data_IF_036012930286
#
_entry.id   IF_036012930286
#
_cell.length_a   1.000
_cell.length_b   1.000
_cell.length_c   1.000
_cell.angle_alpha   90.00
_cell.angle_beta   90.00
_cell.angle_gamma   90.00
#
_symmetry.space_group_name_H-M   'P 1'
#
loop_
_entity.id
_entity.type
_entity.pdbx_description
1 polymer ?
#
# COMPACT_ATOMS: atom_id res chain seq x y z
N UNK A 1 -3.99 -1.80 12.10
CA UNK A 1 -3.41 -3.06 10.86
C UNK A 1 -1.76 -3.24 10.90
N UNK A 2 -1.56 -4.90 11.31
CA UNK A 2 -0.58 -5.04 11.78
C UNK A 2 0.21 -5.41 10.02
N UNK A 3 1.84 -4.92 9.78
CA UNK A 3 2.51 -5.30 8.74
C UNK A 3 4.00 -5.22 8.54
N UNK A 4 4.03 -6.44 8.00
CA UNK A 4 5.60 -6.78 8.45
C UNK A 4 7.07 -5.72 8.37
N UNK A 5 7.89 -5.83 8.61
CA UNK A 5 8.89 -4.88 8.07
C UNK A 5 10.10 -5.32 7.34
N UNK A 6 9.48 -5.67 6.41
CA UNK A 6 10.54 -6.23 5.40
C UNK A 6 11.89 -6.17 4.83
N UNK A 7 12.25 -4.77 4.84
CA UNK A 7 13.23 -3.83 4.68
C UNK A 7 13.64 -2.87 4.91
N UNK A 8 14.34 -1.75 5.65
CA UNK A 8 14.54 -0.63 5.47
C UNK A 8 14.21 0.05 4.24
N UNK A 9 13.41 1.49 4.53
CA UNK A 9 13.29 2.57 3.09
C UNK A 9 14.63 3.07 3.02
N UNK A 10 15.23 3.84 3.97
CA UNK A 10 16.57 4.59 3.58
C UNK A 10 17.38 3.82 2.86
N UNK A 11 17.36 3.76 1.17
CA UNK A 11 18.70 2.86 0.82
C UNK A 11 18.94 3.63 -0.55
N UNK A 12 20.26 3.42 -0.80
CA UNK A 12 20.71 4.02 -2.43
C UNK A 12 20.25 3.20 -2.86
N UNK A 13 20.05 3.35 -4.81
CA UNK A 13 19.56 2.56 -5.68
C UNK A 13 20.07 1.62 -5.74
N UNK A 14 20.80 0.92 -5.81
CA UNK A 14 21.53 -0.31 -5.89
C UNK A 14 20.85 -1.55 -4.89
N UNK A 15 21.32 -0.53 -3.44
CA UNK A 15 20.18 -1.46 -2.36
C UNK A 15 19.08 -1.63 -2.98
N UNK A 16 18.07 -0.97 -3.58
CA UNK A 16 16.76 -0.96 -3.37
C UNK A 16 16.30 -1.94 -4.64
N UNK A 17 17.21 -1.58 -5.71
CA UNK A 17 16.91 -2.90 -6.75
C UNK A 17 17.16 -4.19 -5.92
N UNK A 18 17.73 -4.31 -5.53
CA UNK A 18 18.34 -5.89 -5.21
C UNK A 18 17.02 -6.30 -3.83
N UNK A 19 16.80 -4.88 -3.07
CA UNK A 19 15.40 -5.48 -1.94
C UNK A 19 14.36 -6.35 -3.36
N UNK A 20 13.98 -5.32 -4.52
CA UNK A 20 13.42 -6.16 -5.45
C UNK A 20 13.25 -7.37 -5.74
N UNK A 21 14.57 -7.72 -5.88
CA UNK A 21 14.69 -8.69 -6.82
C UNK A 21 15.09 -9.78 -5.72
N UNK A 22 15.21 -9.28 -4.50
CA UNK A 22 14.42 -10.63 -3.52
C UNK A 22 13.46 -10.68 -2.94
N UNK A 23 12.19 -9.45 -2.81
CA UNK A 23 11.27 -9.78 -2.92
C UNK A 23 9.76 -10.09 -4.04
N UNK A 24 10.56 -9.90 -5.18
CA UNK A 24 9.95 -10.49 -6.47
C UNK A 24 9.47 -12.16 -6.46
N UNK A 25 10.76 -12.96 -6.06
CA UNK A 25 10.34 -14.36 -5.51
C UNK A 25 9.13 -14.83 -4.29
N UNK A 26 8.57 -13.54 -3.68
CA UNK A 26 7.74 -14.12 -2.27
C UNK A 26 6.45 -13.74 -3.08
N UNK A 27 6.33 -13.10 -4.40
CA UNK A 27 4.85 -12.80 -5.24
C UNK A 27 4.31 -14.10 -5.40
N UNK A 28 3.20 -14.35 -4.67
CA UNK A 28 1.97 -15.21 -5.32
C UNK A 28 1.01 -14.64 -6.65
N UNK A 29 1.56 -15.15 -7.70
CA UNK A 29 0.78 -14.77 -8.85
C UNK A 29 -0.92 -15.79 -8.60
N UNK A 30 -1.62 -16.60 -7.75
CA UNK A 30 -2.62 -17.30 -8.17
C UNK A 30 -3.30 -17.12 -7.20
N UNK A 31 -4.72 -16.87 -7.59
CA UNK A 31 -5.87 -16.11 -6.41
C UNK A 31 -6.07 -17.09 -5.33
N UNK A 32 -5.88 -16.54 -4.25
CA UNK A 32 -6.23 -17.37 -2.89
C UNK A 32 -7.01 -16.20 -1.94
N UNK A 33 -7.79 -15.35 -2.41
CA UNK A 33 -8.92 -14.37 -1.64
C UNK A 33 -10.03 -15.65 -1.39
N UNK A 34 -10.29 -15.21 0.12
CA UNK A 34 -12.01 -15.47 0.52
C UNK A 34 -12.55 -14.61 -0.09
N UNK A 35 -13.99 -15.17 0.26
CA UNK A 35 -14.73 -13.95 -0.15
C UNK A 35 -15.09 -12.83 0.45
N UNK A 36 -14.63 -11.92 -0.29
CA UNK A 36 -14.78 -10.32 -0.15
C UNK A 36 -16.14 -9.97 0.49
N UNK A 37 -15.78 -9.02 1.83
CA UNK A 37 -16.92 -8.36 2.37
C UNK A 37 -16.17 -6.75 2.18
N UNK A 38 -14.67 -6.23 2.08
CA UNK A 38 -14.24 -4.88 2.30
C UNK A 38 -13.25 -4.92 0.99
N UNK A 39 -13.65 -3.68 0.50
CA UNK A 39 -12.18 -3.62 -0.50
C UNK A 39 -11.58 -1.64 0.08
N UNK A 40 -10.44 -1.86 -0.86
CA UNK A 40 -9.79 -0.68 -0.15
C UNK A 40 -9.14 0.08 -1.72
N UNK A 41 -9.24 1.33 -1.55
CA UNK A 41 -8.60 1.65 -2.81
C UNK A 41 -7.77 3.05 -1.93
N UNK A 42 -6.17 3.24 -2.73
CA UNK A 42 -5.10 3.88 -2.10
C UNK A 42 -4.50 4.39 -3.10
N UNK A 43 -4.31 5.60 -3.05
CA UNK A 43 -3.77 6.90 -3.32
C UNK A 43 -3.01 7.61 -2.63
N UNK A 44 -2.09 8.33 -3.76
CA UNK A 44 -1.35 9.54 -3.28
C UNK A 44 -1.00 10.67 -3.99
N UNK A 45 -1.32 12.12 -3.29
CA UNK A 45 -0.95 12.85 -4.10
C UNK A 45 0.04 13.76 -3.70
N UNK A 46 0.88 14.78 -4.52
CA UNK A 46 1.76 15.41 -4.39
C UNK A 46 1.34 16.71 -4.22
N UNK A 47 1.71 17.66 -3.40
CA UNK A 47 1.92 19.52 -3.44
C UNK A 47 2.72 19.80 -2.77
N UNK A 48 3.29 20.45 -3.08
CA UNK A 48 4.24 20.99 -2.84
C UNK A 48 5.72 20.74 -1.99
N UNK A 49 6.03 20.35 -0.75
CA UNK A 49 7.09 20.08 -0.56
C UNK A 49 6.17 18.60 0.68
N UNK A 50 5.07 18.02 0.29
CA UNK A 50 4.32 17.03 1.13
C UNK A 50 4.16 16.22 0.27
N UNK A 51 4.04 14.87 0.50
CA UNK A 51 2.97 13.72 0.20
C UNK A 51 1.96 13.26 1.21
N UNK A 52 0.43 13.64 0.57
CA UNK A 52 -0.23 12.97 0.76
C UNK A 52 -0.97 11.69 0.74
N UNK A 53 -0.72 10.46 1.60
CA UNK A 53 -1.34 9.28 1.03
C UNK A 53 -3.33 9.63 1.79
N UNK A 54 -4.06 9.03 1.36
CA UNK A 54 -5.38 8.24 1.33
C UNK A 54 -5.67 6.96 1.41
N UNK A 55 -6.48 6.21 2.60
CA UNK A 55 -6.98 5.20 1.91
C UNK A 55 -8.67 5.10 1.93
N UNK A 56 -9.20 4.48 1.15
CA UNK A 56 -10.60 4.65 1.27
C UNK A 56 -11.36 2.94 1.40
N UNK A 57 -11.66 2.81 2.30
CA UNK A 57 -12.51 1.52 2.75
C UNK A 57 -13.79 1.11 2.27
N UNK A 58 -14.07 0.58 1.04
CA UNK A 58 -15.69 0.27 0.60
C UNK A 58 -16.53 -1.03 1.26
N UNK A 59 -17.67 -1.28 1.87
CA UNK A 59 -18.36 -2.27 1.72
C UNK A 59 -18.28 -2.94 0.10
N UNK A 60 -18.02 -4.44 0.15
CA UNK A 60 -17.87 -4.87 -1.16
C UNK A 60 -19.32 -6.36 -1.18
N UNK A 61 -20.23 -6.32 -2.48
CA UNK A 61 -19.89 -5.60 -3.39
C UNK A 61 -20.94 -4.21 -3.68
N UNK A 62 -21.69 -3.68 -2.55
CA UNK A 62 -22.43 -2.38 -2.74
C UNK A 62 -21.47 -1.22 -2.82
N UNK A 63 -19.94 -0.87 -2.82
CA UNK A 63 -19.29 0.32 -2.55
C UNK A 63 -19.66 1.49 -1.72
N UNK A 64 -20.40 0.71 -0.96
CA UNK A 64 -20.55 2.09 0.06
C UNK A 64 -19.34 2.59 1.16
N UNK A 65 -18.93 3.71 0.92
CA UNK A 65 -17.95 4.30 1.84
C UNK A 65 -17.79 4.16 3.42
N UNK A 66 -16.97 3.35 4.20
CA UNK A 66 -17.35 3.08 5.58
C UNK A 66 -15.95 3.20 6.46
N UNK A 67 -14.64 3.98 5.65
CA UNK A 67 -13.92 4.53 6.57
C UNK A 67 -13.02 5.48 5.35
N UNK A 68 -12.60 6.05 5.90
CA UNK A 68 -11.16 6.98 4.90
C UNK A 68 -10.07 7.79 5.95
N UNK A 69 -9.34 7.49 5.35
CA UNK A 69 -7.54 7.46 6.27
C UNK A 69 -6.70 8.52 6.03
N UNK A 70 -6.20 9.43 6.30
CA UNK A 70 -5.02 10.40 4.92
C UNK A 70 -3.49 10.50 6.32
N UNK A 71 -2.78 9.86 5.80
CA UNK A 71 -1.34 10.04 5.92
C UNK A 71 -0.83 11.55 5.03
N UNK A 72 0.00 12.27 5.74
CA UNK A 72 0.87 13.77 5.59
C UNK A 72 2.27 13.35 5.85
N UNK A 73 3.32 13.64 4.83
CA UNK A 73 4.85 13.42 5.43
C UNK A 73 5.51 14.19 4.16
N UNK A 74 6.34 15.40 4.99
CA UNK A 74 7.30 16.19 4.16
C UNK A 74 8.46 15.61 3.47
N UNK A 75 8.66 15.78 2.09
CA UNK A 75 9.28 15.06 1.37
C UNK A 75 10.91 15.79 1.40
#
# INVERSE_FOLDING_TARGET
MNYPNLHPWKVNIQKAISIQQKLRKKIILSDKLPKIKKIAGVDVAFSDDEAIAAVCIFKYPELNLIEAVKARKKI
#
